data_IF_587899251734
#
_entry.id   IF_587899251734
#
_cell.length_a   1.000
_cell.length_b   1.000
_cell.length_c   1.000
_cell.angle_alpha   90.00
_cell.angle_beta   90.00
_cell.angle_gamma   90.00
#
_symmetry.space_group_name_H-M   'P 1'
#
loop_
_entity.id
_entity.type
_entity.pdbx_description
1 polymer ?
#
# COMPACT_ATOMS: atom_id res chain seq x y z
N UNK A 1 18.09 9.62 -32.69
CA UNK A 1 17.29 8.51 -31.81
C UNK A 1 17.95 7.46 -31.01
N UNK A 2 17.96 7.76 -29.72
CA UNK A 2 18.60 6.55 -28.64
C UNK A 2 17.68 5.32 -28.86
N UNK A 3 18.53 4.15 -29.99
CA UNK A 3 18.25 2.69 -30.11
C UNK A 3 17.78 2.31 -28.63
N UNK A 4 15.86 1.88 -28.38
CA UNK A 4 15.71 1.16 -27.21
C UNK A 4 16.20 -0.02 -27.17
N UNK A 5 16.72 -0.61 -26.63
CA UNK A 5 17.43 -1.58 -26.31
C UNK A 5 16.53 -2.40 -24.91
N UNK A 6 15.68 -3.44 -25.52
CA UNK A 6 15.16 -4.32 -24.78
C UNK A 6 15.75 -5.40 -23.78
N UNK A 7 15.97 -4.78 -22.38
CA UNK A 7 16.53 -6.01 -21.74
C UNK A 7 15.56 -6.40 -20.25
N UNK A 8 15.89 -7.73 -20.50
CA UNK A 8 15.24 -8.70 -19.56
C UNK A 8 15.78 -8.06 -17.87
N UNK A 9 14.85 -8.43 -17.14
CA UNK A 9 15.36 -8.02 -15.53
C UNK A 9 15.92 -9.34 -15.25
N UNK A 10 17.03 -9.43 -14.94
CA UNK A 10 17.63 -10.32 -13.97
C UNK A 10 16.91 -11.02 -12.87
N UNK A 11 16.96 -12.24 -12.56
CA UNK A 11 15.79 -12.95 -11.51
C UNK A 11 17.16 -13.90 -11.02
N UNK A 12 16.88 -13.91 -9.63
CA UNK A 12 17.16 -14.90 -9.08
C UNK A 12 16.90 -16.21 -8.62
N UNK A 13 17.03 -17.11 -9.50
CA UNK A 13 17.07 -18.68 -9.91
C UNK A 13 17.24 -19.73 -9.06
N UNK A 14 17.82 -19.09 -7.71
CA UNK A 14 17.48 -19.83 -6.16
C UNK A 14 16.18 -19.78 -5.68
N UNK A 15 15.80 -18.48 -5.80
CA UNK A 15 14.42 -18.33 -5.29
C UNK A 15 13.42 -19.05 -5.89
N UNK A 16 12.31 -19.54 -5.09
CA UNK A 16 11.17 -20.47 -5.13
C UNK A 16 9.53 -19.97 -4.67
N UNK A 17 8.80 -20.31 -5.25
CA UNK A 17 7.62 -19.72 -4.66
C UNK A 17 6.61 -20.78 -4.91
N UNK A 18 6.64 -21.85 -3.60
CA UNK A 18 6.15 -23.25 -4.16
C UNK A 18 4.41 -22.75 -4.24
N UNK A 19 3.78 -23.51 -4.85
CA UNK A 19 2.49 -23.68 -5.39
C UNK A 19 2.04 -22.97 -6.16
N UNK A 20 3.25 -21.84 -7.29
CA UNK A 20 2.72 -21.06 -8.04
C UNK A 20 3.38 -21.50 -9.71
N UNK A 21 2.75 -21.41 -10.51
CA UNK A 21 3.07 -21.72 -11.92
C UNK A 21 4.32 -21.31 -12.04
N UNK A 22 5.30 -22.07 -12.97
CA UNK A 22 6.47 -21.62 -13.42
C UNK A 22 6.64 -20.05 -14.22
N UNK A 23 5.25 -20.21 -14.80
CA UNK A 23 5.58 -18.33 -15.54
C UNK A 23 4.84 -17.72 -15.03
N UNK A 24 4.25 -17.97 -13.57
CA UNK A 24 3.40 -16.47 -12.86
C UNK A 24 5.24 -16.37 -11.68
N UNK A 25 5.63 -17.38 -11.29
CA UNK A 25 6.82 -17.45 -10.24
C UNK A 25 7.65 -16.61 -11.53
N UNK A 26 8.16 -16.79 -12.63
CA UNK A 26 9.12 -15.95 -13.26
C UNK A 26 8.84 -14.45 -13.22
N UNK A 27 7.24 -14.02 -13.14
CA UNK A 27 6.85 -13.04 -13.49
C UNK A 27 7.35 -12.78 -11.94
N UNK A 28 6.34 -13.36 -10.83
CA UNK A 28 6.22 -12.49 -9.60
C UNK A 28 8.01 -11.90 -9.04
N UNK A 29 9.30 -12.78 -9.37
CA UNK A 29 10.13 -13.03 -9.05
C UNK A 29 11.06 -11.34 -9.60
N UNK A 30 10.74 -11.45 -10.85
CA UNK A 30 11.19 -10.68 -11.52
C UNK A 30 10.56 -9.19 -11.16
N UNK A 31 9.63 -8.99 -10.29
CA UNK A 31 8.93 -8.03 -9.81
C UNK A 31 9.09 -7.38 -7.98
N UNK A 32 10.48 -8.51 -7.72
CA UNK A 32 11.01 -8.66 -6.40
C UNK A 32 10.09 -9.32 -5.48
N UNK A 33 9.00 -9.90 -5.28
CA UNK A 33 8.21 -10.81 -4.64
C UNK A 33 9.46 -12.13 -4.45
N UNK A 34 9.76 -11.95 -3.48
CA UNK A 34 10.71 -13.56 -3.41
C UNK A 34 10.46 -14.51 -2.04
N UNK A 35 9.09 -14.10 -1.61
CA UNK A 35 7.95 -14.96 -0.51
C UNK A 35 6.57 -14.74 -0.76
N UNK A 36 6.17 -16.21 -0.76
CA UNK A 36 4.63 -16.03 -0.52
C UNK A 36 3.91 -15.11 0.17
N UNK A 37 4.83 -15.20 1.19
CA UNK A 37 3.80 -14.10 2.42
C UNK A 37 3.71 -12.76 1.99
N UNK A 38 4.72 -12.13 0.87
CA UNK A 38 4.60 -10.89 0.37
C UNK A 38 2.87 -10.61 -1.17
N UNK A 39 2.33 -11.95 -0.66
CA UNK A 39 0.99 -12.15 -1.63
C UNK A 39 -0.29 -11.95 -0.28
N UNK A 40 0.06 -12.60 0.73
CA UNK A 40 -0.84 -12.33 1.38
C UNK A 40 -1.58 -10.85 2.24
N UNK A 41 -2.54 -10.59 1.05
CA UNK A 41 -3.37 -8.90 0.92
C UNK A 41 -4.09 -8.91 2.64
N UNK A 42 -4.11 -10.06 3.21
CA UNK A 42 -5.09 -10.09 4.53
C UNK A 42 -4.54 -8.48 5.35
N UNK A 43 -5.54 -8.20 5.70
CA UNK A 43 -5.25 -6.95 6.67
C UNK A 43 -4.34 -6.25 7.94
N UNK A 44 -4.14 -7.98 8.08
CA UNK A 44 -3.32 -8.37 9.73
C UNK A 44 -2.06 -7.92 9.02
N UNK A 45 -1.94 -7.86 7.83
CA UNK A 45 -0.17 -7.57 7.05
C UNK A 45 -0.03 -6.25 7.07
N UNK A 46 -0.60 -5.05 6.99
CA UNK A 46 -0.96 -3.71 7.15
C UNK A 46 -0.46 -2.93 8.35
N UNK A 47 1.11 -2.55 7.50
CA UNK A 47 1.84 -1.71 8.78
C UNK A 47 0.55 -1.00 10.02
N UNK A 48 0.58 -1.43 11.52
CA UNK A 48 -0.13 -0.60 11.77
C UNK A 48 -0.09 1.27 12.41
N UNK A 49 -1.44 1.79 12.42
CA UNK A 49 -1.55 3.06 12.67
C UNK A 49 -0.28 3.70 12.94
N UNK A 50 0.13 3.39 14.09
CA UNK A 50 0.93 3.99 15.32
C UNK A 50 2.23 4.33 14.15
N UNK A 51 2.76 3.38 13.77
CA UNK A 51 3.91 3.93 12.58
C UNK A 51 3.93 5.15 12.11
N UNK A 52 2.48 6.03 12.06
CA UNK A 52 2.81 7.01 11.34
C UNK A 52 2.44 8.55 12.00
N UNK A 53 3.83 9.62 11.77
CA UNK A 53 4.13 10.51 12.04
C UNK A 53 2.42 11.05 12.86
N UNK A 54 2.87 11.39 14.37
CA UNK A 54 1.74 12.00 15.37
C UNK A 54 0.48 11.84 15.21
N UNK A 55 0.15 10.35 15.03
CA UNK A 55 -1.26 9.72 14.72
C UNK A 55 -2.31 9.98 15.79
N UNK A 56 -1.42 9.45 16.93
CA UNK A 56 -2.43 9.52 18.23
C UNK A 56 -2.72 10.72 18.72
N UNK A 57 -1.92 11.88 18.16
CA UNK A 57 -2.32 13.31 18.64
C UNK A 57 -3.34 13.80 17.43
N UNK A 58 -3.52 13.47 16.64
CA UNK A 58 -4.23 13.38 15.33
C UNK A 58 -5.53 13.07 15.92
N UNK A 59 -5.52 12.00 15.84
CA UNK A 59 -6.90 11.05 16.44
C UNK A 59 -7.57 11.73 17.91
N UNK A 60 -6.83 12.30 18.92
CA UNK A 60 -7.28 12.86 20.28
C UNK A 60 -7.37 13.98 19.73
N UNK A 61 -6.93 14.92 18.97
CA UNK A 61 -7.52 15.97 18.16
C UNK A 61 -9.22 15.89 17.20
N UNK A 62 -8.96 14.92 16.24
CA UNK A 62 -10.18 14.50 16.12
C UNK A 62 -11.67 14.00 16.69
N UNK A 63 -11.23 13.11 17.51
CA UNK A 63 -11.80 12.78 18.96
C UNK A 63 -12.81 14.06 19.85
N UNK A 64 -11.98 14.50 20.01
CA UNK A 64 -11.96 16.08 20.68
C UNK A 64 -13.58 16.64 20.17
N UNK A 65 -13.01 17.27 18.80
CA UNK A 65 -13.69 18.16 17.41
C UNK A 65 -14.95 17.29 17.49
N UNK A 66 -14.96 16.04 17.55
CA UNK A 66 -16.82 15.54 17.28
C UNK A 66 -17.35 15.28 18.73
N UNK A 67 -16.68 15.16 19.68
CA UNK A 67 -17.32 15.30 21.27
C UNK A 67 -17.99 17.00 20.97
N UNK A 68 -17.29 17.41 20.87
CA UNK A 68 -17.88 19.05 21.17
C UNK A 68 -18.26 19.55 19.78
N UNK A 69 -18.76 18.56 19.19
CA UNK A 69 -19.88 18.86 18.31
C UNK A 69 -19.73 20.21 17.32
N UNK A 70 -18.12 20.16 16.88
CA UNK A 70 -17.07 21.35 16.33
C UNK A 70 -17.52 20.82 14.47
N UNK A 71 -17.72 22.10 13.73
CA UNK A 71 -17.48 22.04 12.20
C UNK A 71 -16.30 21.55 11.47
N UNK A 72 -16.12 19.98 11.28
CA UNK A 72 -15.33 19.76 10.37
C UNK A 72 -15.03 19.61 9.18
N UNK A 73 -14.09 19.69 8.25
CA UNK A 73 -14.11 20.25 7.17
C UNK A 73 -13.17 19.25 6.56
N UNK A 74 -13.32 18.25 5.89
CA UNK A 74 -12.27 17.13 5.26
C UNK A 74 -11.84 17.26 3.87
N UNK A 75 -10.62 17.92 3.55
CA UNK A 75 -10.32 18.23 2.34
C UNK A 75 -9.25 17.08 1.70
N UNK A 76 -9.51 16.69 0.40
CA UNK A 76 -8.69 15.40 -0.42
C UNK A 76 -8.35 16.17 -1.46
N UNK A 77 -6.96 15.14 -2.09
CA UNK A 77 -6.45 15.99 -3.48
C UNK A 77 -7.73 15.04 -4.56
N UNK A 78 -7.35 16.38 -5.52
CA UNK A 78 -8.43 15.75 -6.80
C UNK A 78 -7.90 14.84 -7.66
N UNK A 79 -7.71 13.19 -7.24
CA UNK A 79 -7.68 11.51 -7.43
C UNK A 79 -8.66 11.13 -6.53
N UNK A 80 -8.61 9.90 -7.22
CA UNK A 80 -8.99 8.70 -6.65
C UNK A 80 -9.07 8.18 -4.95
N UNK A 81 -7.91 8.53 -5.01
CA UNK A 81 -7.38 8.12 -3.16
C UNK A 81 -7.50 9.51 -2.16
N UNK A 82 -7.92 11.05 -2.84
CA UNK A 82 -8.10 11.98 -2.29
C UNK A 82 -9.93 11.86 -2.39
N UNK A 83 -10.27 11.45 -3.30
CA UNK A 83 -11.93 11.28 -3.63
C UNK A 83 -12.60 10.64 -2.13
N UNK A 84 -11.58 8.87 -2.48
CA UNK A 84 -12.45 8.28 -1.67
C UNK A 84 -11.66 8.36 -0.38
N UNK A 85 -10.77 8.59 0.63
CA UNK A 85 -10.53 9.06 1.43
C UNK A 85 -11.25 10.20 2.32
N UNK A 86 -11.72 11.03 1.59
CA UNK A 86 -13.04 11.82 2.37
C UNK A 86 -14.09 11.17 2.08
N UNK A 87 -14.65 10.28 1.42
CA UNK A 87 -15.99 9.40 1.35
C UNK A 87 -15.79 8.57 2.56
N UNK A 88 -14.56 8.21 2.88
CA UNK A 88 -14.61 7.14 4.10
C UNK A 88 -14.49 8.05 5.44
N UNK A 89 -13.94 9.43 5.49
CA UNK A 89 -13.95 10.20 6.74
C UNK A 89 -15.41 11.07 6.76
N UNK A 90 -16.62 10.61 6.14
CA UNK A 90 -17.90 10.83 6.55
C UNK A 90 -18.90 9.82 7.01
#
# INVERSE_FOLDING_TARGET
MTELEIKRRPINDQLSLPGIDSVLQRVLLARGITSSAEMDYGLKNLLAPSGLSHIELAAELLAEAITADAGIVIVGDFDADGATSCALAV
#
